data_IF_761329799294
#
_entry.id   IF_761329799294
#
_cell.length_a   1.000
_cell.length_b   1.000
_cell.length_c   1.000
_cell.angle_alpha   90.00
_cell.angle_beta   90.00
_cell.angle_gamma   90.00
#
_symmetry.space_group_name_H-M   'P 1'
#
loop_
_entity.id
_entity.type
_entity.pdbx_description
1 polymer ?
#
# COMPACT_ATOMS: atom_id res chain seq x y z
N UNK A 1 -1.48 -67.29 -9.12
CA UNK A 1 -1.46 -66.39 -10.80
C UNK A 1 -1.51 -65.04 -10.80
N UNK A 2 -0.28 -64.65 -11.07
CA UNK A 2 -0.82 -63.26 -10.81
C UNK A 2 -1.02 -62.32 -12.21
N UNK A 3 -2.11 -61.43 -12.50
CA UNK A 3 -2.64 -60.97 -13.88
C UNK A 3 -1.61 -59.59 -13.62
N UNK A 4 -1.32 -59.98 -14.59
CA UNK A 4 -0.10 -59.18 -15.57
C UNK A 4 -1.07 -58.32 -16.40
N UNK A 5 -1.95 -57.72 -16.13
CA UNK A 5 -2.95 -56.71 -17.57
C UNK A 5 -1.84 -55.57 -17.30
N UNK A 6 -1.40 -55.62 -18.47
CA UNK A 6 -0.50 -54.16 -19.01
C UNK A 6 -1.80 -52.54 -19.70
N UNK A 7 -1.46 -51.94 -19.72
CA UNK A 7 -2.25 -50.89 -20.25
C UNK A 7 -2.64 -50.59 -21.44
N UNK A 8 -3.88 -51.16 -21.93
CA UNK A 8 -3.99 -50.81 -22.75
C UNK A 8 -4.11 -49.28 -23.85
N UNK A 9 -3.38 -49.71 -25.55
CA UNK A 9 -3.34 -48.03 -26.07
C UNK A 9 -4.50 -47.07 -25.69
N UNK A 10 -6.00 -47.51 -25.65
CA UNK A 10 -6.98 -47.30 -25.42
C UNK A 10 -6.82 -46.69 -24.63
N UNK A 11 -6.62 -47.27 -23.16
CA UNK A 11 -6.52 -46.86 -21.95
C UNK A 11 -5.46 -45.63 -21.86
N UNK A 12 -4.38 -45.49 -22.51
CA UNK A 12 -3.40 -44.38 -22.57
C UNK A 12 -4.06 -43.09 -23.45
N UNK A 13 -5.22 -43.30 -24.33
CA UNK A 13 -5.61 -41.95 -25.05
C UNK A 13 -6.60 -41.31 -24.21
N UNK A 14 -7.12 -42.13 -23.51
CA UNK A 14 -8.18 -41.72 -23.17
C UNK A 14 -7.55 -41.15 -21.65
N UNK A 15 -6.63 -41.49 -21.01
CA UNK A 15 -6.35 -40.34 -19.67
C UNK A 15 -5.40 -39.61 -20.41
N UNK A 16 -4.88 -39.32 -21.33
CA UNK A 16 -4.20 -38.39 -21.70
C UNK A 16 -5.61 -37.31 -22.52
N UNK A 17 -6.35 -37.79 -23.08
CA UNK A 17 -7.33 -36.69 -23.09
C UNK A 17 -8.47 -36.28 -22.18
N UNK A 18 -8.31 -36.61 -20.94
CA UNK A 18 -9.28 -36.42 -19.56
C UNK A 18 -8.22 -35.20 -19.09
N UNK A 19 -6.58 -35.67 -18.96
CA UNK A 19 -5.67 -34.65 -18.71
C UNK A 19 -5.65 -33.58 -19.15
N UNK A 20 -5.51 -34.06 -20.59
CA UNK A 20 -5.71 -32.49 -21.46
C UNK A 20 -6.99 -31.54 -21.30
N UNK A 21 -8.06 -31.89 -20.80
CA UNK A 21 -9.61 -31.36 -20.68
C UNK A 21 -9.33 -30.54 -18.94
N UNK A 22 -8.58 -31.38 -17.83
CA UNK A 22 -8.61 -30.94 -16.43
C UNK A 22 -7.27 -29.59 -17.03
N UNK A 23 -6.40 -30.15 -17.86
CA UNK A 23 -5.22 -28.78 -17.31
C UNK A 23 -5.69 -27.30 -18.22
N UNK A 24 -6.90 -27.38 -18.54
CA UNK A 24 -7.30 -26.04 -19.14
C UNK A 24 -7.64 -25.21 -18.37
N UNK A 25 -8.75 -26.05 -17.33
CA UNK A 25 -9.06 -25.47 -15.91
C UNK A 25 -7.73 -25.04 -15.12
N UNK A 26 -6.57 -25.76 -15.08
CA UNK A 26 -5.83 -25.15 -14.16
C UNK A 26 -5.33 -23.97 -14.61
N UNK A 27 -4.79 -24.05 -16.08
CA UNK A 27 -3.83 -23.04 -16.41
C UNK A 27 -4.30 -21.50 -16.48
N UNK A 28 -6.09 -21.78 -16.55
CA UNK A 28 -7.00 -20.75 -15.91
C UNK A 28 -6.99 -19.95 -14.74
N UNK A 29 -6.55 -21.02 -13.71
CA UNK A 29 -6.89 -20.62 -12.36
C UNK A 29 -4.93 -19.93 -12.43
N UNK A 30 -4.16 -20.35 -13.07
CA UNK A 30 -3.04 -19.68 -12.56
C UNK A 30 -2.55 -18.17 -13.35
N UNK A 31 -2.91 -18.23 -14.63
CA UNK A 31 -3.22 -17.04 -15.35
C UNK A 31 -3.67 -15.94 -14.80
N UNK A 32 -5.11 -16.04 -14.04
CA UNK A 32 -5.61 -15.17 -13.55
C UNK A 32 -4.96 -14.85 -11.89
N UNK A 33 -4.42 -16.32 -11.41
CA UNK A 33 -3.63 -15.62 -9.96
C UNK A 33 -2.14 -14.62 -10.12
N UNK A 34 -1.62 -15.21 -11.58
CA UNK A 34 -0.71 -14.79 -11.86
C UNK A 34 -0.83 -13.16 -12.49
N UNK A 35 -1.77 -12.50 -13.35
CA UNK A 35 -2.38 -11.79 -12.90
C UNK A 35 -2.63 -10.67 -12.26
N UNK A 36 -3.28 -11.72 -11.34
CA UNK A 36 -3.30 -10.36 -10.04
C UNK A 36 -2.44 -10.41 -9.11
N UNK A 37 -1.23 -11.00 -8.79
CA UNK A 37 0.43 -11.26 -8.35
C UNK A 37 0.66 -9.94 -8.84
N UNK A 38 0.97 -9.75 -10.52
CA UNK A 38 1.43 -9.20 -11.31
C UNK A 38 0.82 -7.80 -10.82
N UNK A 39 -0.58 -7.27 -11.15
CA UNK A 39 -1.19 -6.15 -10.39
C UNK A 39 -0.79 -5.49 -9.02
N UNK A 40 -1.05 -6.45 -8.72
CA UNK A 40 -0.44 -6.14 -6.93
C UNK A 40 0.53 -5.80 -6.73
N UNK A 41 1.67 -6.30 -7.22
CA UNK A 41 2.78 -5.81 -7.59
C UNK A 41 3.39 -4.14 -7.45
N UNK A 42 2.34 -4.05 -8.52
CA UNK A 42 2.40 -2.70 -9.41
C UNK A 42 1.87 -1.95 -8.32
N UNK A 43 0.41 -2.02 -7.87
CA UNK A 43 -0.34 -0.92 -6.55
C UNK A 43 0.86 -0.78 -5.76
N UNK A 44 1.54 -1.75 -5.03
CA UNK A 44 2.54 -1.52 -4.11
C UNK A 44 3.65 -0.86 -4.43
N UNK A 45 4.34 -0.97 -5.71
CA UNK A 45 5.22 0.48 -6.06
C UNK A 45 4.63 1.71 -5.79
N UNK A 46 3.64 1.71 -6.39
CA UNK A 46 2.89 2.98 -6.48
C UNK A 46 2.72 3.73 -5.31
N UNK A 47 2.22 2.81 -4.43
CA UNK A 47 2.16 3.15 -3.04
C UNK A 47 2.97 3.66 -2.14
N UNK A 48 4.42 2.95 -2.36
CA UNK A 48 5.76 3.29 -2.23
C UNK A 48 5.89 4.99 -2.57
N UNK A 49 6.08 4.84 -3.75
CA UNK A 49 6.30 6.17 -4.87
C UNK A 49 5.38 7.64 -4.28
N UNK A 50 4.07 7.26 -3.84
CA UNK A 50 3.69 7.97 -3.19
C UNK A 50 4.20 8.50 -1.81
N UNK A 51 4.35 7.59 -0.72
CA UNK A 51 4.73 7.36 0.71
C UNK A 51 6.57 8.38 0.24
N UNK A 52 6.88 8.21 -0.70
CA UNK A 52 8.16 8.63 -1.03
C UNK A 52 8.21 10.27 -0.92
N UNK A 53 7.07 10.34 -1.84
CA UNK A 53 6.94 12.08 -2.32
C UNK A 53 6.50 12.70 -0.85
N UNK A 54 5.53 11.98 0.03
CA UNK A 54 4.69 12.16 1.37
C UNK A 54 5.85 12.64 2.10
N UNK A 55 6.79 11.76 2.32
CA UNK A 55 8.44 11.80 3.34
C UNK A 55 9.19 12.79 3.19
N UNK A 56 9.55 13.16 1.68
CA UNK A 56 10.03 14.60 1.26
C UNK A 56 9.73 15.68 1.43
N UNK A 57 7.93 16.02 1.18
CA UNK A 57 7.47 16.66 1.68
C UNK A 57 7.11 17.21 2.96
N UNK A 58 6.88 16.40 4.02
CA UNK A 58 7.37 16.34 5.39
C UNK A 58 8.47 16.88 5.76
N UNK A 59 9.71 16.10 5.16
CA UNK A 59 10.92 16.77 5.39
C UNK A 59 10.66 18.32 4.92
N UNK A 60 10.50 18.55 4.00
CA UNK A 60 10.20 20.31 3.36
C UNK A 60 9.66 21.33 4.44
N UNK A 61 8.49 20.59 4.64
CA UNK A 61 7.72 21.21 5.83
C UNK A 61 8.57 21.70 7.13
N UNK A 62 9.42 20.70 7.53
CA UNK A 62 10.15 21.10 8.84
C UNK A 62 10.78 22.58 8.23
N UNK A 63 11.45 22.89 7.34
CA UNK A 63 12.34 23.95 7.45
C UNK A 63 11.39 25.02 6.79
N UNK A 64 10.35 25.17 6.41
CA UNK A 64 9.05 26.12 5.58
C UNK A 64 7.97 26.28 7.27
N UNK A 65 8.19 27.55 7.60
CA UNK A 65 7.05 27.50 8.86
C UNK A 65 5.53 28.48 8.60
N UNK A 66 5.58 28.81 7.06
CA UNK A 66 4.62 29.58 6.42
C UNK A 66 3.21 29.18 6.96
N UNK A 67 3.17 27.79 6.54
CA UNK A 67 1.52 27.47 6.43
C UNK A 67 0.90 26.92 7.81
N UNK A 68 0.17 27.09 8.46
CA UNK A 68 -0.62 26.71 9.82
C UNK A 68 -2.18 26.19 9.61
N UNK A 69 -2.04 24.75 9.38
CA UNK A 69 -2.91 24.12 9.54
C UNK A 69 -3.43 24.00 11.13
N UNK A 70 -5.19 24.01 11.88
CA UNK A 70 -5.37 23.93 13.21
C UNK A 70 -5.93 22.40 13.09
N UNK A 71 -5.03 21.26 13.68
CA UNK A 71 -5.85 20.63 14.08
C UNK A 71 -6.65 20.20 15.67
N UNK A 72 -7.42 19.87 15.99
CA UNK A 72 -8.43 19.57 17.23
C UNK A 72 -7.75 17.90 17.85
N UNK A 73 -7.46 17.97 18.99
CA UNK A 73 -7.13 17.20 19.44
C UNK A 73 -7.65 16.62 20.72
N UNK A 74 -8.56 15.44 20.72
CA UNK A 74 -9.03 15.43 22.14
C UNK A 74 -8.47 13.77 21.99
N UNK A 75 -7.36 13.88 23.50
CA UNK A 75 -7.06 12.28 23.78
C UNK A 75 -8.01 12.45 25.32
N UNK A 76 -8.83 11.42 25.10
CA UNK A 76 -9.87 10.72 26.37
C UNK A 76 -9.00 10.60 27.46
N UNK A 77 -9.18 10.91 28.79
CA UNK A 77 -8.88 10.55 30.02
C UNK A 77 -7.14 11.57 30.20
N UNK A 78 -6.88 12.25 29.64
CA UNK A 78 -5.37 12.97 29.88
C UNK A 78 -5.40 15.23 29.20
N UNK A 79 -5.45 14.91 28.65
CA UNK A 79 -6.08 16.31 28.23
C UNK A 79 -7.17 16.94 28.01
N UNK A 80 -7.88 18.03 28.31
CA UNK A 80 -9.34 18.64 27.61
C UNK A 80 -8.73 19.21 26.47
N UNK A 81 -9.46 19.21 25.46
CA UNK A 81 -8.89 19.44 23.84
C UNK A 81 -7.99 20.74 23.79
N UNK A 82 -6.72 20.20 22.88
CA UNK A 82 -6.18 21.10 22.86
C UNK A 82 -5.35 21.34 21.56
N UNK A 83 -6.05 22.51 20.71
CA UNK A 83 -5.47 22.86 18.97
C UNK A 83 -3.96 22.64 19.28
N UNK A 84 -3.63 21.89 17.97
CA UNK A 84 -2.29 21.34 17.35
C UNK A 84 -2.20 21.94 16.31
N UNK A 85 -0.95 23.22 16.45
CA UNK A 85 -0.98 23.88 15.08
C UNK A 85 0.13 23.13 13.74
N UNK A 86 0.15 22.81 12.86
CA UNK A 86 0.69 22.10 11.59
C UNK A 86 0.30 21.76 10.57
N UNK A 87 0.78 21.19 9.61
CA UNK A 87 0.43 21.09 8.26
C UNK A 87 -0.35 19.58 7.78
N UNK A 88 -0.75 20.34 7.25
CA UNK A 88 -1.80 19.13 6.28
C UNK A 88 -0.75 18.60 4.84
N UNK A 89 -0.65 17.40 4.72
CA UNK A 89 -0.07 16.60 3.65
C UNK A 89 -0.70 16.18 2.86
N UNK A 90 -0.77 16.29 1.71
CA UNK A 90 -1.87 15.93 0.57
C UNK A 90 -1.50 15.11 -0.39
N UNK A 91 -1.31 13.77 -0.95
CA UNK A 91 -0.09 13.47 -1.86
C UNK A 91 -1.21 12.67 -2.95
N UNK A 92 -1.23 12.89 -4.07
CA UNK A 92 -2.04 12.41 -4.99
C UNK A 92 -1.02 11.10 -5.77
N UNK A 93 -1.59 9.63 -5.99
CA UNK A 93 -0.44 9.13 -7.40
C UNK A 93 -0.61 9.72 -8.50
N UNK A 94 -2.24 10.65 -9.28
CA UNK A 94 -1.98 11.16 -10.18
C UNK A 94 -0.97 12.39 -10.53
N UNK A 95 -0.53 12.70 -8.77
CA UNK A 95 0.46 14.32 -9.22
C UNK A 95 2.03 13.26 -9.77
N UNK A 96 1.99 12.40 -9.43
CA UNK A 96 3.25 11.40 -9.46
C UNK A 96 3.57 10.93 -11.05
N UNK A 97 2.43 10.40 -11.66
CA UNK A 97 2.07 9.29 -12.56
C UNK A 97 2.98 10.09 -14.32
N UNK A 98 3.50 9.65 -14.89
CA UNK A 98 3.89 9.62 -15.96
C UNK A 98 2.93 9.31 -16.92
N UNK A 99 2.85 10.28 -17.95
CA UNK A 99 1.96 10.05 -18.83
C UNK A 99 1.08 9.37 -19.26
N UNK A 100 2.34 8.04 -19.51
CA UNK A 100 2.16 6.31 -20.02
C UNK A 100 1.61 5.61 -19.07
N UNK A 101 1.48 5.49 -17.42
CA UNK A 101 1.36 4.79 -16.57
C UNK A 101 0.19 4.52 -16.71
N UNK A 102 -0.59 3.33 -15.95
CA UNK A 102 -1.40 2.99 -15.09
C UNK A 102 -1.96 3.90 -13.94
N UNK A 103 -3.21 4.53 -13.58
CA UNK A 103 -3.46 5.73 -12.04
C UNK A 103 -4.00 4.38 -11.53
N UNK A 104 -3.49 4.61 -10.33
CA UNK A 104 -4.26 3.70 -9.04
C UNK A 104 -4.73 4.91 -8.65
N UNK A 105 -5.69 4.74 -7.63
CA UNK A 105 -6.73 6.04 -7.12
C UNK A 105 -6.33 6.02 -5.43
N UNK A 106 -4.61 6.05 -5.58
CA UNK A 106 -4.36 5.96 -4.31
C UNK A 106 -3.95 7.88 -3.54
N UNK A 107 -4.51 7.87 -2.51
CA UNK A 107 -4.13 9.45 -2.09
C UNK A 107 -3.43 8.69 -0.47
N UNK A 108 -2.40 9.29 -0.41
CA UNK A 108 -1.85 9.80 0.91
C UNK A 108 -2.26 10.91 1.63
N UNK A 109 -3.37 10.97 2.89
CA UNK A 109 -2.92 12.33 3.97
C UNK A 109 -2.59 11.97 5.35
N UNK A 110 -2.05 13.26 5.77
CA UNK A 110 -0.82 13.09 6.98
C UNK A 110 -0.88 14.43 7.77
N UNK A 111 -0.81 14.87 8.66
CA UNK A 111 -0.69 15.86 9.29
C UNK A 111 0.55 15.79 10.27
N UNK A 112 1.38 16.56 9.70
CA UNK A 112 2.96 17.22 10.30
C UNK A 112 2.82 18.43 11.86
N UNK A 113 2.19 17.91 12.76
CA UNK A 113 2.55 18.84 14.04
C UNK A 113 3.85 19.73 13.69
N UNK A 114 3.38 21.05 14.22
CA UNK A 114 4.61 22.16 14.25
C UNK A 114 5.37 21.30 15.92
N UNK A 115 6.76 21.54 15.75
CA UNK A 115 7.09 20.95 17.18
C UNK A 115 6.89 22.42 18.44
N UNK A 116 6.62 21.66 18.96
CA UNK A 116 6.17 22.41 20.69
C UNK A 116 7.53 21.98 21.52
N UNK A 117 8.20 22.83 21.46
CA UNK A 117 9.35 23.26 22.46
C UNK A 117 8.53 23.50 23.43
N UNK A 118 9.07 22.34 24.00
CA UNK A 118 8.72 22.22 25.56
C UNK A 118 9.86 23.54 26.35
N UNK A 119 9.24 24.67 26.65
CA UNK A 119 9.92 25.47 27.76
C UNK A 119 10.25 24.63 29.18
N UNK A 120 11.15 24.11 29.45
CA UNK A 120 12.00 23.89 30.28
C UNK A 120 12.50 24.61 31.18
N UNK A 121 12.38 25.73 30.91
CA UNK A 121 12.96 26.87 31.35
C UNK A 121 12.45 28.09 32.19
N UNK A 122 11.51 27.09 33.65
CA UNK A 122 10.91 28.27 34.26
C UNK A 122 10.35 27.77 35.44
N UNK A 123 10.89 27.02 36.42
CA UNK A 123 10.90 26.50 37.78
C UNK A 123 12.14 26.09 38.59
N UNK A 124 12.81 27.03 38.74
CA UNK A 124 14.11 26.65 39.73
C UNK A 124 14.65 28.43 39.98
N UNK A 125 14.02 28.89 40.74
CA UNK A 125 14.24 30.63 41.92
C UNK A 125 13.41 30.58 42.43
N UNK A 126 12.35 29.67 43.48
CA UNK A 126 12.67 30.54 44.73
C UNK A 126 13.16 29.59 46.21
#
# INVERSE_FOLDING_TARGET
MKNNKGLTLIEIIITIAIISIMSIGILSIFNISSMNISKSGERTKRVLKVKEKVDEEIIRSKEDTANKDKVKVTIKEIIKDKEVDGKIIEVKDDDIKKSNEKSFNIKITTFVPKKLILDHHKEVAR
#
